data_IF_792057878537
#
_entry.id   IF_792057878537
#
_cell.length_a   1.000
_cell.length_b   1.000
_cell.length_c   1.000
_cell.angle_alpha   90.00
_cell.angle_beta   90.00
_cell.angle_gamma   90.00
#
_symmetry.space_group_name_H-M   'P 1'
#
loop_
_entity.id
_entity.type
_entity.pdbx_description
1 polymer ?
#
# COMPACT_ATOMS: atom_id res chain seq x y z
N UNK A 1 -12.12 1.34 -26.76
CA UNK A 1 -12.40 2.55 -26.19
C UNK A 1 -11.37 3.19 -25.63
N UNK A 2 -11.56 4.45 -25.96
CA UNK A 2 -10.05 5.35 -25.41
C UNK A 2 -10.12 5.42 -23.96
N UNK A 3 -9.17 4.81 -23.30
CA UNK A 3 -8.52 4.79 -21.88
C UNK A 3 -7.50 6.37 -21.78
N UNK A 4 -8.61 7.44 -21.68
CA UNK A 4 -7.94 8.40 -21.55
C UNK A 4 -6.89 8.75 -19.90
N UNK A 5 -5.71 8.67 -20.47
CA UNK A 5 -4.60 8.52 -19.16
C UNK A 5 -4.60 10.02 -18.83
N UNK A 6 -4.90 10.47 -17.58
CA UNK A 6 -5.13 11.76 -17.08
C UNK A 6 -3.67 11.79 -15.63
N UNK A 7 -3.61 13.34 -15.52
CA UNK A 7 -2.09 13.00 -14.43
C UNK A 7 -2.58 14.15 -13.62
N UNK A 8 -2.44 14.11 -12.49
CA UNK A 8 -2.63 15.14 -11.50
C UNK A 8 -1.06 15.31 -10.65
N UNK A 9 -0.59 16.58 -10.53
CA UNK A 9 0.68 16.78 -10.01
C UNK A 9 0.58 17.07 -8.09
N UNK A 10 0.99 16.62 -7.46
CA UNK A 10 1.48 16.72 -6.36
C UNK A 10 2.77 16.96 -5.83
N UNK A 11 2.48 18.25 -5.26
CA UNK A 11 4.12 18.84 -4.91
C UNK A 11 4.76 18.28 -6.54
N UNK A 12 6.06 18.00 -6.63
CA UNK A 12 7.02 17.76 -7.83
C UNK A 12 6.84 16.55 -8.53
N UNK A 13 5.90 15.54 -8.21
CA UNK A 13 5.85 13.92 -8.97
C UNK A 13 4.20 14.14 -9.83
N UNK A 14 4.34 13.60 -10.76
CA UNK A 14 3.03 13.33 -11.37
C UNK A 14 2.64 12.05 -11.01
N UNK A 15 1.24 11.95 -10.88
CA UNK A 15 0.28 10.70 -10.57
C UNK A 15 -0.93 10.58 -11.25
N UNK A 16 -0.66 9.39 -12.16
CA UNK A 16 -1.47 8.72 -13.33
C UNK A 16 -2.78 8.23 -13.10
N UNK A 17 -4.00 8.70 -13.07
CA UNK A 17 -4.86 7.93 -12.82
C UNK A 17 -5.42 7.74 -14.47
N UNK A 18 -6.62 6.56 -14.78
CA UNK A 18 -7.72 6.55 -15.84
C UNK A 18 -9.05 6.37 -15.45
N UNK A 19 -9.60 6.82 -16.41
CA UNK A 19 -11.25 7.11 -16.42
C UNK A 19 -11.73 6.13 -17.68
N UNK A 20 -12.69 5.35 -17.57
CA UNK A 20 -13.00 4.86 -18.59
C UNK A 20 -14.48 4.25 -18.72
N UNK A 21 -15.23 4.67 -19.32
CA UNK A 21 -16.78 4.92 -19.09
C UNK A 21 -16.99 3.10 -18.63
N UNK A 22 -17.73 2.88 -17.66
CA UNK A 22 -18.79 1.76 -17.53
C UNK A 22 -19.65 1.38 -18.18
N UNK A 23 -20.41 0.79 -17.02
CA UNK A 23 -22.30 0.53 -17.52
C UNK A 23 -22.93 1.78 -17.37
N UNK A 24 -24.39 2.05 -17.68
CA UNK A 24 -25.24 3.30 -18.13
C UNK A 24 -24.57 4.33 -16.57
N UNK A 25 -24.44 5.33 -16.26
CA UNK A 25 -24.22 5.98 -15.43
C UNK A 25 -22.59 5.82 -14.35
N UNK A 26 -22.36 4.88 -14.43
CA UNK A 26 -20.76 4.66 -14.14
C UNK A 26 -19.56 4.71 -15.05
N UNK A 27 -18.39 5.14 -14.23
CA UNK A 27 -17.09 5.63 -14.64
C UNK A 27 -16.39 4.85 -13.80
N UNK A 28 -15.16 4.05 -14.50
CA UNK A 28 -14.37 3.21 -13.59
C UNK A 28 -13.08 4.24 -13.36
N UNK A 29 -12.72 3.95 -12.47
CA UNK A 29 -11.49 5.15 -12.27
C UNK A 29 -10.68 4.11 -11.74
N UNK A 30 -9.26 4.14 -12.38
CA UNK A 30 -7.96 3.58 -11.50
C UNK A 30 -6.82 4.22 -11.41
N UNK A 31 -6.53 4.63 -10.28
CA UNK A 31 -5.48 5.11 -9.78
C UNK A 31 -4.63 4.29 -8.37
N UNK A 32 -3.46 3.52 -9.42
CA UNK A 32 -2.16 3.10 -8.44
C UNK A 32 -1.76 3.76 -7.31
N UNK A 33 -2.17 5.00 -7.24
CA UNK A 33 -0.85 6.23 -5.96
C UNK A 33 -1.94 6.00 -4.84
N UNK A 34 -3.46 6.11 -5.04
CA UNK A 34 -4.50 5.95 -4.01
C UNK A 34 -4.96 4.29 -4.06
N UNK A 35 -4.49 3.77 -4.57
CA UNK A 35 -5.17 1.97 -4.53
C UNK A 35 -6.34 2.34 -4.90
N UNK A 36 -6.16 2.50 -5.82
CA UNK A 36 -8.28 2.90 -6.47
C UNK A 36 -8.15 2.36 -7.54
N UNK A 37 -9.23 0.89 -7.69
CA UNK A 37 -9.56 0.41 -9.38
C UNK A 37 -10.85 0.15 -8.70
N UNK A 38 -11.77 1.04 -8.65
CA UNK A 38 -13.09 0.90 -9.02
C UNK A 38 -13.78 1.33 -9.80
N UNK A 39 -15.29 1.11 -9.87
CA UNK A 39 -16.49 1.91 -10.48
C UNK A 39 -17.59 3.08 -9.43
N UNK A 40 -17.24 4.27 -10.04
CA UNK A 40 -18.06 5.23 -9.12
C UNK A 40 -19.07 5.46 -10.13
N UNK A 41 -20.60 6.19 -9.83
CA UNK A 41 -21.28 6.78 -10.04
C UNK A 41 -20.57 8.07 -10.58
N UNK A 42 -21.60 8.48 -11.80
CA UNK A 42 -20.64 9.78 -12.84
C UNK A 42 -20.88 10.97 -12.10
N UNK A 43 -21.54 10.93 -10.91
CA UNK A 43 -22.13 12.27 -9.93
C UNK A 43 -20.93 12.09 -8.68
N UNK A 44 -20.69 11.32 -9.11
CA UNK A 44 -19.67 11.43 -7.53
C UNK A 44 -18.35 11.54 -8.09
N UNK A 45 -17.87 11.75 -9.46
CA UNK A 45 -16.35 11.88 -10.65
C UNK A 45 -15.93 12.73 -9.82
N UNK A 46 -16.54 14.07 -9.90
CA UNK A 46 -16.27 15.50 -9.46
C UNK A 46 -15.29 15.71 -7.79
N UNK A 47 -16.43 15.17 -7.16
CA UNK A 47 -15.88 15.09 -5.86
C UNK A 47 -14.76 14.05 -5.51
N UNK A 48 -14.61 12.77 -6.28
CA UNK A 48 -13.51 11.87 -5.95
C UNK A 48 -12.08 12.77 -6.59
N UNK A 49 -12.48 13.51 -7.77
CA UNK A 49 -11.34 14.28 -8.24
C UNK A 49 -10.71 14.77 -7.55
N UNK A 50 -11.36 15.64 -6.66
CA UNK A 50 -11.37 17.06 -5.70
C UNK A 50 -10.57 16.42 -4.39
N UNK A 51 -11.09 15.00 -4.17
CA UNK A 51 -10.53 14.19 -3.04
C UNK A 51 -9.40 13.95 -3.22
N UNK A 52 -8.55 12.95 -5.04
CA UNK A 52 -7.93 12.56 -5.26
C UNK A 52 -6.35 12.55 -4.53
N UNK A 53 -5.75 14.03 -4.23
CA UNK A 53 -4.46 14.32 -3.93
C UNK A 53 -4.46 13.92 -2.47
N UNK A 54 -5.69 14.08 -1.69
CA UNK A 54 -5.60 14.15 0.01
C UNK A 54 -5.53 12.11 -0.09
N UNK A 55 -6.27 11.78 -0.82
CA UNK A 55 -6.10 10.00 -1.38
C UNK A 55 -5.03 9.34 -1.37
N UNK A 56 -3.98 9.70 -2.07
CA UNK A 56 -2.66 9.61 -3.00
C UNK A 56 -1.57 9.33 -1.33
N UNK A 57 -1.60 10.69 -0.68
CA UNK A 57 -1.44 11.68 0.24
C UNK A 57 -1.38 10.39 1.12
N UNK A 58 -2.21 10.37 1.72
CA UNK A 58 -3.45 9.21 3.03
C UNK A 58 -2.54 7.52 2.73
N UNK A 59 -2.44 6.92 1.40
CA UNK A 59 -1.95 6.03 1.00
C UNK A 59 -0.31 6.02 1.08
N UNK A 60 0.40 6.82 0.81
CA UNK A 60 1.77 7.22 0.60
C UNK A 60 2.22 7.12 1.90
N UNK A 61 1.27 7.48 3.29
CA UNK A 61 1.85 8.04 4.58
C UNK A 61 1.37 6.39 5.09
N UNK A 62 0.22 5.99 4.68
CA UNK A 62 0.09 4.32 5.07
C UNK A 62 0.87 3.21 4.98
N UNK A 63 1.71 3.61 3.91
CA UNK A 63 2.70 2.58 3.43
C UNK A 63 4.09 3.12 3.94
N UNK A 64 4.14 4.33 4.15
CA UNK A 64 5.32 5.07 5.19
C UNK A 64 5.35 4.08 6.20
N UNK A 65 4.52 4.38 7.19
CA UNK A 65 4.41 3.70 8.38
C UNK A 65 4.27 2.26 8.55
N UNK A 66 3.51 1.22 8.05
CA UNK A 66 3.93 0.18 7.16
C UNK A 66 5.71 -0.29 7.27
N UNK A 67 6.45 0.93 7.10
CA UNK A 67 7.94 0.74 6.12
C UNK A 67 8.66 0.66 7.31
N UNK A 68 8.93 1.08 7.99
CA UNK A 68 9.78 0.88 9.35
C UNK A 68 10.52 0.34 9.72
N UNK A 69 11.48 -0.10 9.40
CA UNK A 69 12.55 -1.14 8.96
C UNK A 69 13.42 -0.94 10.40
N UNK A 70 13.49 -2.12 11.30
CA UNK A 70 14.10 -1.81 12.64
C UNK A 70 15.06 -2.67 12.53
N UNK A 71 16.20 -1.94 12.08
CA UNK A 71 17.83 -2.86 12.16
C UNK A 71 18.54 -3.44 13.80
N UNK A 72 18.26 -4.45 13.68
CA UNK A 72 19.33 -5.06 14.84
C UNK A 72 20.63 -5.30 14.49
N UNK A 73 21.88 -4.97 15.17
CA UNK A 73 22.98 -5.73 15.29
C UNK A 73 23.20 -7.05 16.46
N UNK A 74 23.56 -8.26 15.41
CA UNK A 74 23.18 -9.50 16.37
C UNK A 74 24.48 -10.31 16.16
N UNK A 75 25.34 -11.12 17.32
CA UNK A 75 26.52 -11.54 16.80
C UNK A 75 26.01 -12.75 15.91
N UNK A 76 26.68 -13.21 15.17
CA UNK A 76 26.70 -14.55 13.79
C UNK A 76 25.77 -15.83 14.90
N UNK A 77 26.56 -16.14 16.37
CA UNK A 77 26.45 -17.07 17.02
C UNK A 77 24.69 -16.69 17.57
N UNK A 78 24.88 -15.76 17.86
CA UNK A 78 23.51 -15.92 18.38
C UNK A 78 22.01 -15.65 17.38
N UNK A 79 22.18 -15.17 16.29
CA UNK A 79 21.39 -15.38 14.86
C UNK A 79 21.05 -16.68 14.86
N UNK A 80 21.92 -17.86 14.72
CA UNK A 80 22.07 -18.91 14.57
C UNK A 80 20.70 -19.51 15.50
N UNK A 81 21.36 -19.23 16.53
CA UNK A 81 20.10 -19.42 17.48
C UNK A 81 18.27 -19.52 17.64
N UNK A 82 18.81 -17.66 17.29
CA UNK A 82 17.50 -17.11 17.03
C UNK A 82 16.36 -17.92 15.59
N UNK A 83 17.27 -18.56 14.46
CA UNK A 83 17.07 -18.96 13.52
C UNK A 83 16.47 -20.83 14.36
N UNK A 84 16.85 -21.05 14.50
CA UNK A 84 16.62 -22.22 14.98
C UNK A 84 15.32 -22.37 16.30
N UNK A 85 15.36 -21.48 17.09
CA UNK A 85 14.00 -21.10 17.60
C UNK A 85 12.79 -21.03 16.65
N UNK A 86 12.90 -20.17 15.61
CA UNK A 86 11.71 -19.91 14.70
C UNK A 86 11.67 -21.08 14.06
N UNK A 87 12.49 -21.76 13.54
CA UNK A 87 12.05 -22.76 12.87
C UNK A 87 11.38 -24.06 13.88
N UNK A 88 11.77 -24.18 15.01
CA UNK A 88 10.87 -25.01 15.95
C UNK A 88 9.68 -24.66 16.51
N UNK A 89 9.28 -23.36 16.14
CA UNK A 89 8.10 -22.94 16.46
C UNK A 89 7.28 -22.92 14.85
N UNK A 90 8.01 -22.92 14.35
CA UNK A 90 6.89 -23.22 12.69
C UNK A 90 7.18 -22.10 11.72
N UNK A 91 8.11 -21.42 11.84
CA UNK A 91 7.85 -20.10 11.33
C UNK A 91 8.73 -20.05 9.87
N UNK A 92 8.68 -19.88 9.00
CA UNK A 92 9.22 -19.85 7.98
C UNK A 92 10.44 -18.63 7.28
N UNK A 93 9.76 -17.83 7.88
CA UNK A 93 11.30 -16.85 8.50
C UNK A 93 11.45 -15.84 9.63
N UNK A 94 12.26 -15.69 10.52
CA UNK A 94 13.45 -15.14 11.27
C UNK A 94 12.47 -13.63 11.47
N UNK A 95 12.36 -13.14 10.59
CA UNK A 95 11.39 -11.45 10.88
C UNK A 95 10.16 -11.53 10.99
N UNK A 96 9.51 -13.01 10.59
CA UNK A 96 7.83 -13.54 11.21
C UNK A 96 7.94 -13.90 12.30
N UNK A 97 8.87 -14.49 13.31
CA UNK A 97 8.89 -14.93 14.49
C UNK A 97 9.52 -13.48 15.13
N UNK A 98 9.98 -12.85 14.99
CA UNK A 98 10.56 -12.10 16.10
C UNK A 98 9.90 -10.36 15.86
N UNK A 99 8.52 -10.16 15.08
CA UNK A 99 7.08 -10.03 14.72
C UNK A 99 5.92 -10.01 15.53
N UNK A 100 6.12 -11.49 15.53
CA UNK A 100 4.99 -11.80 16.50
C UNK A 100 5.17 -11.95 18.37
N UNK A 101 6.84 -11.79 18.12
CA UNK A 101 7.09 -11.81 19.48
C UNK A 101 6.95 -10.69 20.33
N UNK A 102 7.45 -9.98 19.45
CA UNK A 102 7.28 -8.04 19.61
C UNK A 102 5.71 -7.74 19.98
N UNK A 103 4.50 -8.01 19.32
CA UNK A 103 3.20 -7.94 19.35
C UNK A 103 2.92 -8.91 20.19
N UNK A 104 3.91 -9.88 20.82
CA UNK A 104 2.55 -10.77 22.06
C UNK A 104 1.87 -11.37 21.26
N UNK A 105 1.79 -11.57 20.18
CA UNK A 105 0.96 -12.49 19.60
C UNK A 105 1.06 -14.20 19.36
N UNK A 106 2.20 -14.75 20.45
CA UNK A 106 2.38 -16.00 20.10
C UNK A 106 1.69 -16.87 20.91
#
# INVERSE_FOLDING_TARGET
MKNIKYFITIGNKKYFYTLSPAKSGSTKVECEAANIKQEFLNEDIPELLNDLPNLIMAEKDYKNQQSELIRFRISPEDKKQIEKIAVKKGYTSVSGYLRDLALGSM
#
